data_IF_450101025117
#
_entry.id   IF_450101025117
#
_cell.length_a   1.000
_cell.length_b   1.000
_cell.length_c   1.000
_cell.angle_alpha   90.00
_cell.angle_beta   90.00
_cell.angle_gamma   90.00
#
_symmetry.space_group_name_H-M   'P 1'
#
loop_
_entity.id
_entity.type
_entity.pdbx_description
1 polymer ?
#
# COMPACT_ATOMS: atom_id res chain seq x y z
N UNK A 1 -0.42 7.91 -10.14
CA UNK A 1 -0.91 6.93 -10.80
C UNK A 1 -1.63 7.15 -11.93
N UNK A 2 -2.29 8.36 -11.95
CA UNK A 2 -3.26 8.75 -13.24
C UNK A 2 -2.36 9.43 -14.31
N UNK A 3 -1.12 10.47 -13.89
CA UNK A 3 -0.50 11.21 -14.81
C UNK A 3 0.40 9.96 -15.30
N UNK A 4 0.83 8.75 -14.77
CA UNK A 4 1.94 7.57 -15.85
C UNK A 4 0.94 7.09 -16.62
N UNK A 5 -0.82 7.39 -16.52
CA UNK A 5 -1.51 6.19 -17.23
C UNK A 5 -2.72 7.40 -18.15
N UNK A 6 -2.07 8.43 -18.98
CA UNK A 6 -2.86 9.06 -19.78
C UNK A 6 -3.89 8.37 -20.57
N UNK A 7 -3.70 7.63 -21.08
CA UNK A 7 -4.70 6.48 -22.07
C UNK A 7 -5.73 6.05 -20.89
N UNK A 8 -6.02 5.87 -19.76
CA UNK A 8 -6.80 4.84 -18.80
C UNK A 8 -7.46 6.23 -18.12
N UNK A 9 -9.05 5.71 -18.31
CA UNK A 9 -10.03 6.30 -17.55
C UNK A 9 -9.60 6.65 -15.87
N UNK A 10 -9.19 7.58 -15.55
CA UNK A 10 -8.62 8.05 -14.14
C UNK A 10 -9.72 7.06 -12.69
N UNK A 11 -11.19 6.96 -13.23
CA UNK A 11 -11.83 6.12 -12.60
C UNK A 11 -11.65 4.75 -12.52
N UNK A 12 -10.92 4.14 -13.23
CA UNK A 12 -10.79 2.67 -13.35
C UNK A 12 -9.85 2.78 -12.55
N UNK A 13 -9.52 2.38 -10.86
CA UNK A 13 -8.57 1.92 -10.12
C UNK A 13 -8.16 0.66 -10.55
N UNK A 14 -8.88 -0.31 -11.22
CA UNK A 14 -8.68 -1.44 -11.34
C UNK A 14 -7.16 -1.52 -12.25
N UNK A 15 -7.24 -0.98 -13.25
CA UNK A 15 -6.34 -0.83 -14.60
C UNK A 15 -5.26 0.06 -14.13
N UNK A 16 -5.67 1.15 -13.30
CA UNK A 16 -4.41 2.01 -12.66
C UNK A 16 -3.26 1.85 -11.64
N UNK A 17 -3.73 0.55 -11.06
CA UNK A 17 -3.37 0.04 -9.81
C UNK A 17 -2.39 -0.98 -10.54
N UNK A 18 -2.64 -2.28 -11.71
CA UNK A 18 -1.96 -3.16 -12.06
C UNK A 18 -1.66 -1.95 -12.78
N UNK A 19 -1.06 -1.24 -13.44
CA UNK A 19 0.02 -0.87 -14.52
C UNK A 19 0.87 0.31 -13.44
N UNK A 20 0.48 0.64 -11.78
CA UNK A 20 1.78 1.10 -11.27
C UNK A 20 2.21 -0.48 -11.09
N UNK A 21 2.17 -1.27 -10.60
CA UNK A 21 2.76 -2.71 -10.73
C UNK A 21 3.26 -3.21 -11.46
N UNK A 22 3.29 -3.29 -12.79
CA UNK A 22 3.76 -4.18 -13.76
C UNK A 22 4.63 -3.29 -14.82
N UNK A 23 4.12 -1.79 -14.84
CA UNK A 23 4.57 -0.87 -15.83
C UNK A 23 5.42 0.33 -15.16
N UNK A 24 4.87 0.85 -14.06
CA UNK A 24 5.39 1.73 -13.94
C UNK A 24 6.42 1.87 -12.57
N UNK A 25 6.59 0.18 -12.25
CA UNK A 25 7.85 0.21 -11.22
C UNK A 25 7.38 0.06 -9.64
N UNK A 26 5.88 0.22 -9.16
CA UNK A 26 5.58 0.15 -7.72
C UNK A 26 5.24 -1.17 -7.66
N UNK A 27 6.54 -1.17 -6.27
CA UNK A 27 6.31 -2.35 -5.12
C UNK A 27 5.13 -2.78 -4.87
N UNK A 28 4.17 -3.38 -5.64
CA UNK A 28 3.04 -4.43 -5.10
C UNK A 28 3.54 -5.80 -4.68
N UNK A 29 3.67 -5.82 -2.78
CA UNK A 29 3.97 -6.23 -2.04
C UNK A 29 2.62 -7.72 -1.93
N UNK A 30 3.20 -8.48 -1.36
CA UNK A 30 1.91 -8.96 -0.64
C UNK A 30 1.89 -8.92 0.41
N UNK A 31 0.75 -9.19 1.51
CA UNK A 31 0.51 -9.25 3.03
C UNK A 31 1.19 -10.07 3.69
N UNK A 32 2.56 -10.46 4.30
CA UNK A 32 3.36 -10.99 5.22
C UNK A 32 2.04 -11.25 6.58
N UNK A 33 1.26 -12.32 6.55
CA UNK A 33 0.78 -12.88 7.84
C UNK A 33 -0.67 -12.08 7.38
N UNK A 34 -1.44 -11.74 8.57
CA UNK A 34 -2.72 -11.04 9.08
C UNK A 34 -2.61 -9.78 9.23
N UNK A 35 -3.09 -8.88 8.87
CA UNK A 35 -3.07 -7.18 8.98
C UNK A 35 -3.66 -6.95 10.46
N UNK A 36 -3.08 -6.17 11.44
CA UNK A 36 -3.24 -5.85 12.63
C UNK A 36 -4.34 -4.76 12.37
N UNK A 37 -5.71 -4.83 13.19
CA UNK A 37 -6.53 -3.72 13.60
C UNK A 37 -6.25 -2.67 14.48
N UNK A 38 -5.46 -1.16 14.84
CA UNK A 38 -5.07 -0.90 15.37
C UNK A 38 -5.99 0.21 16.25
N UNK A 39 -7.03 0.72 14.64
CA UNK A 39 -8.10 1.86 15.33
C UNK A 39 -8.81 1.58 14.33
N UNK A 40 -10.49 1.63 15.04
CA UNK A 40 -11.54 2.08 13.73
C UNK A 40 -12.33 2.95 14.21
N UNK A 41 -12.63 4.15 13.83
CA UNK A 41 -13.46 5.00 13.93
C UNK A 41 -13.94 5.37 13.19
N UNK A 42 -15.24 5.81 12.83
CA UNK A 42 -16.28 6.48 11.74
C UNK A 42 -15.89 6.37 10.44
N UNK A 43 -16.48 4.83 10.67
CA UNK A 43 -15.85 3.93 8.95
C UNK A 43 -14.52 4.14 8.55
N UNK A 44 -13.54 4.76 9.46
CA UNK A 44 -12.59 4.76 8.90
C UNK A 44 -11.45 3.43 9.75
N UNK A 45 -10.85 2.84 9.58
CA UNK A 45 -9.34 1.46 9.61
C UNK A 45 -8.47 1.79 9.52
N UNK A 46 -7.35 1.45 10.36
CA UNK A 46 -6.50 1.95 10.63
C UNK A 46 -5.74 0.58 10.75
N UNK A 47 -4.89 -0.68 9.44
CA UNK A 47 -4.17 -1.62 10.29
C UNK A 47 -2.92 -1.61 10.26
N UNK A 48 -1.95 -2.31 10.68
CA UNK A 48 -0.94 -2.03 11.01
C UNK A 48 -0.73 -3.59 9.95
N UNK A 49 0.15 -3.33 8.57
CA UNK A 49 0.40 -4.23 7.63
C UNK A 49 1.97 -4.78 7.71
N UNK A 50 2.40 -6.03 7.34
CA UNK A 50 3.87 -6.68 6.85
C UNK A 50 3.18 -7.30 5.55
N UNK A 51 4.42 -6.74 5.08
CA UNK A 51 4.66 -7.22 3.60
C UNK A 51 5.61 -8.22 2.84
N UNK A 52 5.55 -9.25 2.22
CA UNK A 52 6.58 -10.40 2.05
C UNK A 52 7.31 -9.84 0.43
N UNK A 53 8.92 -10.17 0.75
CA UNK A 53 9.59 -10.19 -0.45
C UNK A 53 9.46 -11.33 -1.23
N UNK A 54 9.76 -11.01 -2.57
CA UNK A 54 9.60 -12.59 -3.67
C UNK A 54 10.36 -13.51 -2.98
N UNK A 55 11.11 -13.24 -2.07
CA UNK A 55 12.19 -14.84 -1.00
C UNK A 55 11.25 -15.05 -0.10
N UNK A 56 9.98 -14.45 0.15
CA UNK A 56 9.02 -14.75 1.74
C UNK A 56 9.46 -14.51 2.51
N UNK A 57 10.74 -13.04 2.85
CA UNK A 57 11.37 -12.53 3.76
C UNK A 57 10.18 -11.12 4.24
N UNK A 58 10.18 -10.78 5.34
CA UNK A 58 9.88 -9.13 5.70
C UNK A 58 10.42 -8.50 5.07
N UNK A 59 9.39 -7.09 4.42
CA UNK A 59 10.25 -6.08 3.59
C UNK A 59 10.51 -5.33 4.94
N UNK A 60 11.69 -4.78 4.51
CA UNK A 60 12.75 -3.84 5.47
C UNK A 60 12.79 -2.59 4.75
N UNK A 61 12.31 -1.48 5.35
CA UNK A 61 12.62 0.04 4.69
C UNK A 61 13.79 0.40 6.07
N UNK A 62 14.64 0.65 5.18
CA UNK A 62 15.68 1.45 5.73
C UNK A 62 15.26 2.92 6.06
N UNK A 63 16.22 4.15 6.45
CA UNK A 63 15.82 5.41 6.13
C UNK A 63 16.37 5.84 4.67
N UNK A 64 15.66 6.74 4.80
CA UNK A 64 15.50 7.44 3.62
C UNK A 64 16.86 7.92 3.20
N UNK A 65 17.33 8.27 2.16
CA UNK A 65 18.35 9.50 1.58
C UNK A 65 19.07 9.38 2.03
N UNK A 66 20.17 7.93 2.94
CA UNK A 66 21.08 8.17 3.81
C UNK A 66 21.26 8.26 4.90
N UNK A 67 19.85 8.83 5.32
CA UNK A 67 19.60 9.03 6.97
C UNK A 67 20.11 8.34 7.74
N UNK A 68 20.00 8.14 9.24
CA UNK A 68 20.14 7.22 10.39
C UNK A 68 19.28 7.16 10.77
N UNK A 69 18.74 6.17 11.37
CA UNK A 69 16.80 6.13 11.75
C UNK A 69 17.04 4.58 11.54
N UNK A 70 15.69 3.74 12.19
CA UNK A 70 15.28 2.55 12.66
C UNK A 70 14.75 2.00 11.17
N UNK A 71 14.84 0.90 11.49
CA UNK A 71 14.64 0.31 10.10
C UNK A 71 12.85 -0.29 10.41
N UNK A 72 12.15 -0.29 9.74
CA UNK A 72 10.73 0.13 9.38
C UNK A 72 10.53 -1.39 8.34
N UNK A 73 9.37 -2.05 9.15
CA UNK A 73 9.05 -3.21 9.10
C UNK A 73 7.36 -3.55 8.88
N UNK A 74 6.63 -2.52 9.35
CA UNK A 74 5.39 -2.67 9.64
C UNK A 74 4.71 -1.57 8.95
N UNK A 75 3.69 -1.49 8.31
CA UNK A 75 3.49 -0.09 8.24
C UNK A 75 1.56 0.04 8.12
N UNK A 76 2.12 1.45 8.56
CA UNK A 76 0.40 1.38 8.37
C UNK A 76 -0.61 1.91 7.42
N UNK A 77 -1.79 0.94 7.23
CA UNK A 77 -2.84 0.90 5.78
C UNK A 77 -4.28 1.62 6.80
N UNK A 78 -4.76 2.89 6.08
CA UNK A 78 -6.22 3.02 6.08
C UNK A 78 -7.32 2.95 5.15
N UNK A 79 -8.16 2.08 5.27
CA UNK A 79 -9.15 1.43 5.36
C UNK A 79 -10.39 2.20 5.38
N UNK A 80 -11.16 2.64 4.08
CA UNK A 80 -12.57 3.79 4.12
C UNK A 80 -13.79 2.96 3.92
N UNK A 81 -15.00 3.06 5.20
CA UNK A 81 -16.19 2.40 4.12
C UNK A 81 -16.74 3.60 3.56
N UNK A 82 -17.14 3.24 2.26
CA UNK A 82 -17.25 4.62 1.50
C UNK A 82 -18.98 4.80 1.23
N UNK A 83 -19.55 3.34 1.03
CA UNK A 83 -20.71 2.69 1.08
C UNK A 83 -21.23 1.48 2.19
N UNK A 84 -22.41 1.12 2.99
CA UNK A 84 -22.11 0.00 3.45
C UNK A 84 -21.75 -0.98 2.82
N UNK A 85 -21.13 -1.72 3.64
CA UNK A 85 -20.11 -3.20 3.21
C UNK A 85 -18.76 -2.62 2.10
N UNK A 86 -18.72 -1.21 1.52
CA UNK A 86 -17.73 -1.12 0.47
C UNK A 86 -16.37 -0.39 0.92
N UNK A 87 -15.31 -0.97 1.06
CA UNK A 87 -13.81 -0.46 2.07
C UNK A 87 -13.64 -0.34 0.48
N UNK A 88 -12.63 1.14 0.36
CA UNK A 88 -11.31 1.51 -0.40
C UNK A 88 -10.13 1.73 0.68
N UNK A 89 -9.13 1.10 0.04
CA UNK A 89 -7.59 1.36 0.64
C UNK A 89 -7.24 3.35 -0.03
N UNK A 90 -6.80 3.76 1.46
CA UNK A 90 -6.82 5.08 0.81
C UNK A 90 -5.19 5.93 0.59
N UNK A 91 -4.17 4.64 0.67
CA UNK A 91 -2.98 5.06 0.78
C UNK A 91 -2.67 4.39 -0.28
N UNK A 92 -1.09 4.59 -0.66
CA UNK A 92 -0.25 4.42 -1.90
C UNK A 92 0.04 3.31 -1.43
N UNK A 93 0.59 2.72 -2.85
CA UNK A 93 1.55 1.55 -2.07
C UNK A 93 2.70 2.01 -1.77
N UNK A 94 3.44 1.04 -0.73
CA UNK A 94 4.65 1.11 -0.39
C UNK A 94 5.93 1.37 -1.50
N UNK A 95 6.53 2.78 -1.09
CA UNK A 95 7.22 3.08 -2.13
C UNK A 95 8.64 2.52 -1.52
N UNK A 96 9.31 2.14 -2.79
CA UNK A 96 10.20 1.57 -2.68
C UNK A 96 11.53 1.64 -3.62
N UNK A 97 12.51 2.86 -3.27
CA UNK A 97 13.55 3.58 -4.08
C UNK A 97 14.05 2.36 -4.91
#
# INVERSE_FOLDING_TARGET
MIEHNPLLNPNDKVSLFQNACEINGAACLEIYGSPTLVTAFNGEFSFRVQFAQDDGSILERGPCCGGIGPTETSFLITVKEVSPGDFLVMDTPVYFP
#
